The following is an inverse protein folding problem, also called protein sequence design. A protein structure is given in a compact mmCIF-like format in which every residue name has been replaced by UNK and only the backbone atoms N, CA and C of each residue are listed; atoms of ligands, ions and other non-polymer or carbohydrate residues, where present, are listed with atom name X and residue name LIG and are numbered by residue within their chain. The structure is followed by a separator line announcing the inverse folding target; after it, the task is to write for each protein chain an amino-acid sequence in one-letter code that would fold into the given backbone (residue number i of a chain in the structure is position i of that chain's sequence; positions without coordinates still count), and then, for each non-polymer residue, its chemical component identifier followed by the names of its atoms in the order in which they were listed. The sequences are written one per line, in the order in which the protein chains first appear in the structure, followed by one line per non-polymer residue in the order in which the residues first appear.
data_IF_175861811291
#
_entry.id   IF_175861811291
#
_cell.length_a   1.000
_cell.length_b   1.000
_cell.length_c   1.000
_cell.angle_alpha   90.00
_cell.angle_beta   90.00
_cell.angle_gamma   90.00
#
_symmetry.space_group_name_H-M   'P 1'
#
loop_
_entity.id
_entity.type
_entity.pdbx_description
1 polymer ?
#
# COMPACT_ATOMS: atom_id res chain seq x y z
N UNK A 1 -34.50 20.19 -44.19
CA UNK A 1 -35.03 21.24 -42.22
C UNK A 1 -35.30 20.26 -41.53
N UNK A 2 -36.62 20.18 -42.06
CA UNK A 2 -37.29 19.00 -40.95
C UNK A 2 -36.63 17.99 -40.02
N UNK A 3 -36.07 17.21 -40.63
CA UNK A 3 -35.64 15.69 -40.73
C UNK A 3 -34.17 16.22 -39.72
N UNK A 4 -33.58 17.35 -39.96
CA UNK A 4 -32.26 17.69 -39.12
C UNK A 4 -32.92 18.22 -37.81
N UNK A 5 -33.55 19.07 -37.95
CA UNK A 5 -34.45 19.86 -36.43
C UNK A 5 -35.03 18.48 -35.40
N UNK A 6 -35.53 17.26 -36.37
CA UNK A 6 -35.80 16.14 -35.63
C UNK A 6 -34.36 15.43 -34.64
N UNK A 7 -33.63 15.40 -35.73
CA UNK A 7 -32.16 14.80 -35.34
C UNK A 7 -31.55 15.39 -34.21
N UNK A 8 -31.08 16.78 -34.46
CA UNK A 8 -30.52 17.47 -33.38
C UNK A 8 -31.86 18.02 -32.17
N UNK A 9 -32.94 17.65 -31.82
CA UNK A 9 -33.99 17.32 -30.61
C UNK A 9 -33.59 16.30 -30.27
N UNK A 10 -33.52 15.11 -31.37
CA UNK A 10 -33.39 13.71 -30.20
C UNK A 10 -31.49 13.72 -29.72
N UNK A 11 -30.92 14.33 -30.26
CA UNK A 11 -29.26 14.37 -29.89
C UNK A 11 -29.49 15.08 -28.46
N UNK A 12 -30.24 16.59 -28.21
CA UNK A 12 -30.12 17.17 -27.08
C UNK A 12 -30.71 17.02 -26.13
N UNK A 13 -32.23 15.75 -26.40
CA UNK A 13 -32.59 14.92 -25.48
C UNK A 13 -31.75 13.33 -24.85
N UNK A 14 -31.38 13.04 -25.66
CA UNK A 14 -30.02 12.61 -25.39
C UNK A 14 -28.95 12.45 -24.26
N UNK A 15 -28.46 13.48 -24.64
CA UNK A 15 -27.48 14.26 -24.38
C UNK A 15 -27.84 14.85 -22.85
N UNK A 16 -29.31 15.29 -22.61
CA UNK A 16 -29.84 15.82 -21.18
C UNK A 16 -29.97 14.72 -20.77
N UNK A 17 -30.45 13.34 -20.61
CA UNK A 17 -30.73 11.93 -20.28
C UNK A 17 -29.35 11.78 -19.77
N UNK A 18 -28.32 11.50 -20.44
CA UNK A 18 -26.73 11.31 -20.17
C UNK A 18 -26.42 12.13 -19.06
N UNK A 19 -27.00 13.46 -19.09
CA UNK A 19 -26.17 14.85 -18.27
C UNK A 19 -26.85 14.36 -16.66
N UNK A 20 -28.37 14.09 -16.85
CA UNK A 20 -29.19 13.71 -15.67
C UNK A 20 -28.82 12.24 -14.95
N UNK A 21 -28.39 11.26 -16.07
CA UNK A 21 -27.90 9.75 -15.03
C UNK A 21 -26.34 10.07 -14.64
N UNK A 22 -25.72 11.04 -15.26
CA UNK A 22 -24.46 11.24 -14.38
C UNK A 22 -24.58 11.69 -13.25
N UNK A 23 -25.75 13.00 -13.43
CA UNK A 23 -25.13 13.88 -11.91
C UNK A 23 -26.55 12.92 -10.75
N UNK A 24 -27.21 12.32 -11.39
CA UNK A 24 -27.75 11.30 -10.04
C UNK A 24 -26.79 10.27 -9.81
N UNK A 25 -25.93 9.27 -10.30
CA UNK A 25 -25.02 8.70 -9.76
C UNK A 25 -23.74 9.52 -9.36
N UNK A 26 -23.61 10.32 -9.40
CA UNK A 26 -22.10 11.03 -9.01
C UNK A 26 -23.27 11.31 -7.67
N UNK A 27 -24.07 11.56 -7.41
CA UNK A 27 -24.71 12.34 -6.34
C UNK A 27 -25.49 10.48 -5.23
N UNK A 28 -25.12 9.71 -5.72
CA UNK A 28 -25.38 8.78 -5.18
C UNK A 28 -24.35 8.10 -4.43
N UNK A 29 -22.98 8.41 -5.73
CA UNK A 29 -21.65 8.10 -4.72
C UNK A 29 -21.35 8.80 -3.66
N UNK A 30 -21.78 10.16 -3.86
CA UNK A 30 -21.08 11.39 -3.04
C UNK A 30 -21.68 10.79 -1.29
N UNK A 31 -22.80 10.20 -1.12
CA UNK A 31 -23.99 9.50 -0.29
C UNK A 31 -23.35 8.66 0.23
N UNK A 32 -22.63 8.00 -0.42
CA UNK A 32 -21.96 6.47 -0.08
C UNK A 32 -20.53 6.97 -0.42
N UNK A 33 -19.79 8.23 0.03
CA UNK A 33 -18.58 8.16 -0.04
C UNK A 33 -17.98 7.72 1.79
N UNK A 34 -16.80 7.27 1.61
CA UNK A 34 -16.16 6.54 2.34
C UNK A 34 -14.82 7.94 3.12
N UNK A 35 -15.81 8.14 4.44
CA UNK A 35 -14.93 9.67 4.90
C UNK A 35 -14.24 9.41 6.45
N UNK A 36 -13.68 8.74 6.68
CA UNK A 36 -12.93 8.42 7.50
C UNK A 36 -12.65 9.14 8.42
N UNK A 37 -12.59 8.68 9.91
CA UNK A 37 -12.14 10.13 10.66
C UNK A 37 -10.44 9.93 10.66
N UNK A 38 -9.79 11.35 11.22
CA UNK A 38 -8.79 11.66 11.24
C UNK A 38 -7.63 10.27 11.72
N UNK A 39 -8.44 9.78 13.11
CA UNK A 39 -7.48 8.63 13.70
C UNK A 39 -8.77 7.81 14.14
N UNK A 40 -8.60 6.52 13.95
CA UNK A 40 -9.72 5.45 14.40
C UNK A 40 -8.69 4.76 15.35
N UNK A 41 -9.25 4.08 16.51
CA UNK A 41 -8.80 3.00 17.32
C UNK A 41 -9.40 1.78 16.60
N UNK A 42 -8.04 1.00 16.34
CA UNK A 42 -8.37 -0.79 15.61
C UNK A 42 -8.44 -1.18 17.28
N UNK A 43 -9.45 -2.44 17.68
CA UNK A 43 -9.42 -2.86 18.54
C UNK A 43 -8.64 -3.73 18.53
N UNK A 44 -7.81 -3.83 20.12
CA UNK A 44 -6.57 -5.44 20.19
C UNK A 44 -7.38 -5.74 21.84
N UNK A 45 -7.58 -7.19 21.18
CA UNK A 45 -8.22 -8.06 22.37
C UNK A 45 -6.67 -8.82 23.11
N UNK A 46 -6.91 -8.92 24.45
CA UNK A 46 -6.29 -9.19 24.96
C UNK A 46 -5.23 -8.56 25.82
N UNK A 47 -4.20 -9.54 26.07
CA UNK A 47 -3.03 -8.75 27.04
C UNK A 47 -1.59 -8.44 26.28
N UNK A 48 -1.48 -7.12 26.02
CA UNK A 48 -0.20 -6.65 25.63
C UNK A 48 0.85 -7.22 25.83
N UNK A 49 1.76 -7.94 24.99
CA UNK A 49 3.01 -8.18 24.75
C UNK A 49 4.22 -6.95 24.98
N UNK A 50 5.61 -7.50 25.34
CA UNK A 50 6.55 -6.90 25.29
C UNK A 50 7.28 -7.16 23.89
N UNK A 51 7.72 -6.13 23.30
CA UNK A 51 8.51 -6.56 22.25
C UNK A 51 9.75 -7.03 21.90
N UNK A 52 10.53 -7.91 21.75
CA UNK A 52 11.96 -7.69 22.17
C UNK A 52 12.85 -7.06 21.51
N UNK A 53 14.19 -6.91 21.60
CA UNK A 53 14.85 -6.43 21.89
C UNK A 53 16.02 -6.08 20.21
N UNK A 54 15.55 -7.20 19.74
CA UNK A 54 15.96 -7.91 18.02
C UNK A 54 14.50 -7.79 17.75
N UNK A 55 14.12 -7.33 16.39
CA UNK A 55 12.72 -7.79 15.53
C UNK A 55 13.52 -8.00 14.28
N UNK A 56 12.65 -9.15 13.55
CA UNK A 56 12.68 -9.32 11.87
C UNK A 56 11.05 -8.36 11.35
N UNK A 57 11.47 -7.73 10.84
CA UNK A 57 10.63 -7.07 9.99
C UNK A 57 10.11 -6.93 9.03
N UNK A 58 8.71 -7.68 8.02
CA UNK A 58 8.77 -7.99 6.42
C UNK A 58 7.70 -6.31 6.03
N UNK A 59 7.94 -6.23 5.41
CA UNK A 59 6.93 -5.48 4.26
C UNK A 59 6.44 -6.09 2.90
N UNK A 60 5.57 -6.01 2.44
CA UNK A 60 4.93 -6.82 1.43
C UNK A 60 3.76 -6.15 1.02
N UNK A 61 3.65 -5.46 -0.13
CA UNK A 61 2.24 -5.10 -0.87
C UNK A 61 1.87 -5.85 -1.76
N UNK A 62 1.28 -6.74 -1.47
CA UNK A 62 0.60 -8.14 -1.90
C UNK A 62 -0.29 -7.68 -3.67
N UNK A 63 -0.85 -6.63 -3.76
CA UNK A 63 -1.35 -5.91 -5.24
C UNK A 63 -2.41 -7.18 -4.98
N UNK A 64 -3.33 -6.93 -3.89
CA UNK A 64 -4.49 -7.80 -3.70
C UNK A 64 -4.50 -9.18 -4.79
N UNK A 65 -3.76 -9.83 -4.69
CA UNK A 65 -3.38 -11.27 -5.16
C UNK A 65 -4.00 -11.01 -6.90
N UNK A 66 -3.40 -10.02 -7.21
CA UNK A 66 -3.86 -9.66 -8.77
C UNK A 66 -3.18 -8.95 -9.65
N UNK A 67 -1.80 -8.94 -9.13
CA UNK A 67 -0.95 -7.65 -10.12
C UNK A 67 0.34 -9.19 -10.18
N UNK A 68 0.18 -10.48 -10.33
CA UNK A 68 1.21 -11.38 -10.82
C UNK A 68 1.95 -11.23 -12.51
N UNK A 69 3.26 -11.78 -12.14
CA UNK A 69 3.63 -11.78 -13.70
C UNK A 69 2.78 -11.69 -15.09
N UNK A 70 1.79 -12.56 -14.46
CA UNK A 70 0.94 -12.40 -16.25
C UNK A 70 -0.45 -11.27 -16.73
N UNK A 71 -0.06 -10.89 -15.31
CA UNK A 71 -0.88 -9.23 -15.44
C UNK A 71 -0.19 -8.33 -16.13
N UNK A 72 -1.21 -7.31 -16.90
CA UNK A 72 -0.62 -5.85 -17.40
C UNK A 72 -1.94 -5.37 -16.12
N UNK A 73 -2.10 -4.02 -16.40
CA UNK A 73 -2.85 -3.18 -15.46
C UNK A 73 -3.97 -2.04 -16.27
N UNK A 74 -4.70 -1.92 -16.71
CA UNK A 74 -5.25 -0.64 -16.90
C UNK A 74 -5.01 0.75 -16.78
N UNK A 75 -5.07 0.88 -15.57
CA UNK A 75 -4.28 2.33 -14.94
C UNK A 75 -3.17 2.50 -15.65
N UNK A 76 -2.22 1.61 -15.67
CA UNK A 76 -0.89 2.01 -16.47
C UNK A 76 -0.37 2.13 -17.76
N UNK A 77 -1.22 1.55 -18.49
CA UNK A 77 -1.97 1.55 -19.71
C UNK A 77 -1.75 0.39 -20.32
N UNK A 78 -1.54 -0.84 -19.27
CA UNK A 78 -2.03 -2.35 -19.96
C UNK A 78 -4.27 -2.32 -20.00
N UNK A 79 -4.53 -3.72 -20.19
CA UNK A 79 -5.44 -3.89 -21.07
C UNK A 79 -6.39 -4.34 -19.47
N UNK A 80 -6.02 -5.03 -18.79
CA UNK A 80 -7.01 -6.17 -17.98
C UNK A 80 -7.28 -4.81 -16.36
N UNK A 81 -8.30 -5.64 -15.74
CA UNK A 81 -8.58 -5.17 -14.93
C UNK A 81 -8.69 -6.01 -13.65
N UNK A 82 -8.52 -6.84 -14.07
CA UNK A 82 -8.19 -8.25 -12.94
C UNK A 82 -8.25 -9.56 -13.51
N UNK A 83 -7.08 -10.48 -12.87
CA UNK A 83 -7.04 -11.83 -13.81
C UNK A 83 -8.25 -12.71 -14.03
N UNK A 84 -8.43 -13.84 -14.50
CA UNK A 84 -9.68 -14.64 -14.62
C UNK A 84 -9.04 -15.46 -13.29
N UNK A 85 -9.60 -16.34 -12.54
CA UNK A 85 -10.31 -17.11 -11.30
C UNK A 85 -8.95 -17.34 -11.28
N UNK A 86 -8.49 -18.41 -12.03
CA UNK A 86 -7.67 -19.52 -11.85
C UNK A 86 -6.62 -19.20 -11.56
N UNK A 87 -6.27 -18.12 -12.06
CA UNK A 87 -5.11 -16.94 -11.94
C UNK A 87 -5.11 -16.16 -10.69
N UNK A 88 -6.27 -16.06 -10.62
CA UNK A 88 -6.60 -15.47 -9.09
C UNK A 88 -5.60 -16.21 -7.81
N UNK A 89 -6.40 -17.10 -8.26
CA UNK A 89 -6.00 -18.23 -7.04
C UNK A 89 -4.65 -18.82 -6.92
N UNK A 90 -4.21 -19.02 -8.01
CA UNK A 90 -2.71 -18.94 -8.21
C UNK A 90 -1.66 -17.80 -7.22
N UNK A 91 -2.45 -16.91 -7.58
CA UNK A 91 -1.57 -15.75 -6.89
C UNK A 91 -2.16 -15.70 -5.58
N UNK A 92 -2.90 -15.94 -4.95
CA UNK A 92 -3.27 -15.61 -3.30
C UNK A 92 -2.77 -17.03 -3.31
N UNK A 93 -2.69 -18.15 -3.44
CA UNK A 93 -1.66 -19.57 -2.85
C UNK A 93 -0.10 -19.05 -3.48
N UNK A 94 0.12 -18.27 -4.01
CA UNK A 94 1.64 -17.93 -4.14
C UNK A 94 1.94 -16.87 -3.18
N UNK A 95 0.98 -15.56 -2.94
CA UNK A 95 1.15 -14.77 -1.86
C UNK A 95 1.12 -15.77 -0.26
N UNK A 96 0.35 -16.32 0.00
CA UNK A 96 0.21 -17.32 1.20
C UNK A 96 1.62 -18.11 1.52
N UNK A 97 2.05 -19.01 0.43
CA UNK A 97 3.29 -19.44 0.56
C UNK A 97 4.38 -18.65 0.35
N UNK A 98 4.54 -17.21 -0.13
CA UNK A 98 5.72 -16.31 -0.52
C UNK A 98 5.54 -15.86 1.54
N UNK A 99 4.16 -15.59 2.36
CA UNK A 99 4.35 -15.10 3.42
C UNK A 99 4.84 -16.29 4.61
N UNK A 100 4.80 -17.17 4.32
CA UNK A 100 5.30 -18.37 4.48
C UNK A 100 6.37 -18.70 4.76
N UNK A 101 7.55 -18.60 3.88
CA UNK A 101 8.71 -18.51 3.09
C UNK A 101 9.57 -17.43 3.72
N UNK A 102 9.20 -16.53 4.55
CA UNK A 102 9.56 -15.55 4.82
C UNK A 102 10.70 -16.04 6.24
N UNK A 103 11.93 -15.59 6.58
CA UNK A 103 12.72 -16.13 7.41
C UNK A 103 12.11 -15.46 9.10
N UNK A 104 11.01 -16.49 9.37
CA UNK A 104 9.87 -15.76 10.75
C UNK A 104 9.85 -14.53 10.88
N UNK A 105 9.34 -13.57 10.61
CA UNK A 105 9.14 -12.10 10.86
C UNK A 105 8.15 -12.45 12.46
N UNK A 106 9.17 -11.02 13.14
CA UNK A 106 7.97 -11.12 14.21
C UNK A 106 6.54 -10.22 14.02
N UNK A 107 6.99 -9.32 12.90
CA UNK A 107 6.18 -8.32 12.21
C UNK A 107 6.02 -8.21 10.82
N UNK A 108 4.90 -8.26 10.25
CA UNK A 108 4.82 -8.43 9.02
C UNK A 108 3.94 -7.25 8.73
N UNK A 109 4.06 -6.20 7.57
CA UNK A 109 3.04 -4.99 6.82
C UNK A 109 2.76 -5.53 5.97
N UNK A 110 1.51 -5.51 5.48
CA UNK A 110 0.95 -5.89 4.25
C UNK A 110 -0.10 -4.32 3.55
N UNK A 111 0.37 -4.34 2.41
CA UNK A 111 -0.46 -3.61 1.47
C UNK A 111 -1.30 -3.86 0.31
N UNK A 112 -2.26 -3.15 0.18
CA UNK A 112 -3.38 -3.81 -0.94
C UNK A 112 -3.97 -5.08 -0.67
N UNK A 113 -4.30 -5.38 0.54
CA UNK A 113 -5.30 -6.12 0.96
C UNK A 113 -6.56 -6.05 1.03
N UNK A 114 -7.19 -7.08 -0.03
CA UNK A 114 -8.53 -6.61 -0.42
C UNK A 114 -9.65 -7.47 0.62
N UNK A 115 -10.72 -7.15 1.29
CA UNK A 115 -11.80 -7.79 2.16
C UNK A 115 -13.06 -7.87 1.59
N UNK A 116 -13.65 -7.42 0.15
CA UNK A 116 -14.44 -7.34 -0.44
C UNK A 116 -14.52 -6.74 -1.42
N UNK A 117 -13.86 -7.29 -2.71
CA UNK A 117 -13.45 -6.39 -4.19
C UNK A 117 -13.66 -6.86 -4.98
N UNK A 118 -14.31 -6.93 -6.23
CA UNK A 118 -14.28 -7.32 -7.70
C UNK A 118 -13.58 -8.01 -7.74
N UNK A 119 -12.50 -7.18 -7.97
CA UNK A 119 -10.80 -7.39 -8.70
C UNK A 119 -9.95 -8.33 -8.38
N UNK A 120 -10.54 -8.55 -7.20
CA UNK A 120 -9.74 -10.02 -5.71
C UNK A 120 -11.17 -10.98 -6.15
N UNK A 121 -12.59 -11.14 -7.15
CA UNK A 121 -13.49 -12.34 -6.91
C UNK A 121 -14.04 -12.44 -5.46
N UNK A 122 -14.40 -10.84 -4.83
CA UNK A 122 -14.85 -10.85 -3.66
C UNK A 122 -14.22 -11.83 -2.31
N UNK A 123 -13.25 -11.70 -2.58
CA UNK A 123 -12.32 -12.96 -1.34
C UNK A 123 -11.96 -12.00 -0.08
N UNK A 124 -12.00 -12.41 0.91
CA UNK A 124 -11.68 -11.67 1.87
C UNK A 124 -10.28 -12.42 2.46
N UNK A 125 -9.00 -11.76 1.74
CA UNK A 125 -7.71 -11.94 1.72
C UNK A 125 -7.41 -11.77 3.68
N UNK A 126 -8.18 -10.53 3.93
CA UNK A 126 -7.48 -10.28 5.27
C UNK A 126 -8.02 -11.72 6.11
N UNK A 127 -8.98 -12.20 6.19
CA UNK A 127 -9.60 -13.18 6.64
C UNK A 127 -8.95 -14.38 6.31
N UNK A 128 -9.02 -14.84 5.09
CA UNK A 128 -7.65 -15.69 4.45
C UNK A 128 -6.45 -15.70 5.74
N UNK A 129 -6.01 -14.51 5.44
CA UNK A 129 -4.51 -15.06 6.20
C UNK A 129 -5.08 -14.68 7.39
N UNK A 130 -5.50 -14.01 8.18
CA UNK A 130 -5.71 -14.43 9.65
C UNK A 130 -5.75 -15.77 10.50
N UNK A 131 -6.28 -16.35 9.15
CA UNK A 131 -6.72 -18.08 9.56
C UNK A 131 -5.87 -18.89 9.11
N UNK A 132 -5.05 -18.37 8.05
CA UNK A 132 -4.04 -19.46 7.84
C UNK A 132 -2.65 -19.12 8.63
N UNK A 133 -2.40 -17.68 9.27
CA UNK A 133 -1.37 -17.62 9.90
C UNK A 133 -1.48 -17.23 11.64
N UNK A 134 -2.13 -18.19 12.10
CA UNK A 134 -3.14 -18.16 13.32
C UNK A 134 -1.95 -17.66 14.89
N UNK A 135 -0.69 -18.08 13.97
CA UNK A 135 0.37 -17.52 15.40
C UNK A 135 0.67 -16.18 15.50
N UNK A 136 0.12 -15.02 14.55
CA UNK A 136 0.09 -13.39 14.49
C UNK A 136 -1.45 -13.14 14.71
N UNK A 137 -1.36 -12.32 15.74
CA UNK A 137 -2.17 -11.20 15.74
C UNK A 137 -2.51 -10.45 14.82
N UNK A 138 -3.79 -9.86 14.18
CA UNK A 138 -3.80 -9.50 13.19
C UNK A 138 -5.03 -8.54 13.01
N UNK A 139 -4.45 -6.82 12.33
CA UNK A 139 -5.13 -5.90 12.27
C UNK A 139 -5.20 -5.53 11.19
N UNK A 140 -6.89 -4.20 10.63
CA UNK A 140 -6.53 -4.26 9.17
C UNK A 140 -7.33 -2.31 9.85
N UNK A 141 -6.91 -2.06 8.56
CA UNK A 141 -7.14 -0.35 8.39
C UNK A 141 -7.40 -0.38 6.90
N UNK A 142 -8.92 -0.02 6.93
CA UNK A 142 -9.54 0.61 5.47
C UNK A 142 -8.66 1.47 4.92
N UNK A 143 -8.79 1.55 3.78
CA UNK A 143 -8.12 2.86 2.85
C UNK A 143 -8.23 3.23 1.56
N UNK A 144 -9.16 2.21 1.32
CA UNK A 144 -9.92 1.80 -0.18
C UNK A 144 -11.20 1.23 -0.03
N UNK A 145 -12.50 2.39 -0.06
CA UNK A 145 -13.86 1.75 0.13
C UNK A 145 -14.91 2.54 -1.20
N UNK A 146 -14.34 2.26 -2.57
CA UNK A 146 -15.72 3.09 -3.87
C UNK A 146 -16.24 1.73 -4.40
N UNK A 147 -16.59 2.30 -5.50
CA UNK A 147 -17.09 2.09 -6.64
C UNK A 147 -16.60 2.07 -8.13
N UNK A 148 -16.09 2.08 -8.58
CA UNK A 148 -14.99 2.04 -9.31
C UNK A 148 -16.03 2.15 -11.14
N UNK A 149 -16.02 3.57 -11.79
CA UNK A 149 -16.99 3.06 -12.98
C UNK A 149 -15.85 2.67 -14.08
N UNK A 150 -14.68 2.50 -14.14
CA UNK A 150 -13.77 2.55 -15.29
C UNK A 150 -13.41 1.12 -15.25
N UNK A 151 -12.97 0.19 -16.44
CA UNK A 151 -12.88 0.78 -17.86
C UNK A 151 -14.43 0.81 -18.15
N UNK A 152 -15.47 1.45 -18.89
CA UNK A 152 -17.00 2.01 -18.31
C UNK A 152 -17.28 0.50 -19.14
N UNK A 153 -16.97 -0.70 -19.64
CA UNK A 153 -17.21 -1.57 -20.34
C UNK A 153 -17.23 -2.89 -19.23
N UNK A 154 -15.73 -2.70 -18.64
CA UNK A 154 -15.50 -3.86 -17.58
C UNK A 154 -15.33 -2.92 -16.36
N UNK A 155 -16.56 -2.20 -15.67
CA UNK A 155 -15.75 -1.43 -14.64
C UNK A 155 -15.00 -2.45 -13.56
N UNK A 156 -14.20 -1.33 -12.84
CA UNK A 156 -13.47 -2.47 -11.43
C UNK A 156 -14.16 -2.75 -10.62
N UNK A 157 -15.31 -1.55 -10.37
CA UNK A 157 -16.32 -1.86 -9.52
C UNK A 157 -16.16 -1.77 -7.96
N UNK A 158 -17.04 -2.66 -7.54
CA UNK A 158 -16.60 -2.36 -5.49
C UNK A 158 -15.64 -2.83 -5.64
N UNK A 159 -14.89 -1.85 -4.65
CA UNK A 159 -13.50 -2.39 -3.44
C UNK A 159 -13.70 -2.23 -2.54
N UNK A 160 -12.98 -2.59 -1.72
CA UNK A 160 -12.82 -2.89 -0.18
C UNK A 160 -11.63 -3.50 0.07
N UNK A 161 -10.37 -2.45 0.34
CA UNK A 161 -8.87 -2.59 0.53
C UNK A 161 -8.10 -2.12 1.67
N UNK A 162 -7.17 -2.36 2.54
CA UNK A 162 -6.58 -1.60 3.29
C UNK A 162 -5.30 -1.63 3.32
N UNK A 163 -4.72 -1.38 4.31
CA UNK A 163 -3.07 -2.25 5.45
C UNK A 163 -3.51 -3.25 6.39
N UNK A 164 -2.82 -4.38 5.77
CA UNK A 164 -2.94 -5.16 7.39
C UNK A 164 -1.57 -4.95 8.16
N UNK A 165 -1.72 -5.94 9.41
CA UNK A 165 -0.68 -5.67 10.36
C UNK A 165 -0.02 -7.46 10.99
N UNK A 166 0.30 -8.25 11.00
CA UNK A 166 0.81 -9.47 11.79
C UNK A 166 1.49 -9.18 12.09
N UNK A 167 1.33 -9.15 13.81
CA UNK A 167 1.95 -9.47 14.55
C UNK A 167 2.42 -10.66 15.83
N UNK A 168 3.50 -11.15 16.24
CA UNK A 168 3.54 -12.41 17.07
C UNK A 168 3.34 -12.12 18.55
N UNK A 169 3.85 -10.90 18.97
CA UNK A 169 3.37 -9.77 20.23
C UNK A 169 2.36 -9.11 19.97
N UNK A 170 1.56 -9.46 20.73
CA UNK A 170 -0.15 -8.68 21.00
C UNK A 170 0.76 -6.79 21.22
N UNK A 171 -0.08 -5.68 20.39
CA UNK A 171 0.79 -4.35 20.50
C UNK A 171 -0.42 -4.10 21.71
N UNK A 172 0.60 -2.89 22.54
CA UNK A 172 -0.77 -2.23 23.37
C UNK A 172 -1.35 -1.33 23.11
N UNK A 173 -1.31 -1.11 21.85
CA UNK A 173 -2.55 -0.02 20.96
C UNK A 173 -2.53 -0.62 19.25
N UNK A 174 -3.48 -0.04 18.61
CA UNK A 174 -2.85 0.23 17.23
C UNK A 174 -4.03 1.08 16.58
N UNK A 175 -3.64 1.72 15.71
CA UNK A 175 -4.59 2.93 15.37
C UNK A 175 -4.06 3.33 13.74
N UNK A 176 -5.62 3.73 13.24
CA UNK A 176 -5.60 4.06 11.62
C UNK A 176 -5.17 5.70 11.86
N UNK A 177 -4.76 6.22 10.76
CA UNK A 177 -4.12 7.81 10.91
C UNK A 177 -4.79 8.21 9.30
N UNK A 178 -5.50 8.67 9.15
CA UNK A 178 -5.67 9.55 7.88
C UNK A 178 -5.04 10.50 7.25
N UNK A 179 -4.47 10.32 6.24
CA UNK A 179 -3.67 11.58 5.39
C UNK A 179 -4.98 12.67 5.13
N UNK A 180 -4.70 13.78 5.60
CA UNK A 180 -5.63 15.14 5.33
C UNK A 180 -6.27 15.25 4.20
N UNK A 181 -5.17 15.45 3.18
CA UNK A 181 -5.08 15.28 1.83
C UNK A 181 -6.05 14.06 1.03
N UNK A 182 -6.43 14.94 -0.34
CA UNK A 182 -6.64 13.46 -1.28
C UNK A 182 -7.35 14.07 -2.51
N UNK A 183 -7.75 13.49 -3.83
CA UNK A 183 -8.62 14.11 -4.87
C UNK A 183 -9.22 14.66 -4.53
N UNK A 184 -9.75 15.77 -4.87
CA UNK A 184 -10.61 17.26 -5.09
C UNK A 184 -11.81 16.48 -5.54
N UNK A 185 -13.07 16.70 -5.52
CA UNK A 185 -14.84 15.72 -5.74
C UNK A 185 -14.82 16.32 -7.52
N UNK A 186 -15.21 15.39 -8.36
CA UNK A 186 -15.70 14.09 -8.38
C UNK A 186 -14.51 13.29 -7.97
N UNK A 187 -13.58 13.43 -8.00
CA UNK A 187 -12.48 12.06 -8.48
C UNK A 187 -12.57 11.24 -6.81
N UNK A 188 -12.49 12.50 -5.91
CA UNK A 188 -12.25 11.74 -4.69
C UNK A 188 -13.49 10.26 -4.24
N UNK A 189 -14.39 10.82 -4.68
CA UNK A 189 -15.25 9.45 -4.74
C UNK A 189 -15.18 7.97 -5.59
N UNK A 190 -13.72 7.86 -6.26
CA UNK A 190 -13.27 7.06 -6.96
C UNK A 190 -12.19 6.55 -6.22
N UNK A 191 -11.11 7.56 -5.53
CA UNK A 191 -9.93 7.23 -4.99
C UNK A 191 -9.92 6.55 -3.42
N UNK A 192 -8.70 5.86 -3.28
CA UNK A 192 -8.37 5.69 -1.70
C UNK A 192 -8.22 7.11 -1.15
N UNK A 193 -8.69 6.94 0.16
CA UNK A 193 -8.37 7.46 1.34
C UNK A 193 -7.15 7.32 1.97
N UNK A 194 -6.15 7.15 1.69
CA UNK A 194 -4.80 7.09 1.86
C UNK A 194 -4.74 6.83 3.31
N UNK A 195 -3.83 6.46 4.44
CA UNK A 195 -3.53 6.76 5.56
C UNK A 195 -2.29 5.67 5.97
N UNK A 196 -1.69 5.95 7.17
CA UNK A 196 -0.71 4.88 7.95
C UNK A 196 -1.39 4.36 9.30
N UNK A 197 -1.12 2.97 9.00
CA UNK A 197 -1.35 2.24 10.72
C UNK A 197 -0.32 2.20 11.34
N UNK A 198 -0.25 2.30 13.02
CA UNK A 198 0.49 2.78 13.89
C UNK A 198 0.08 1.54 14.97
N UNK A 199 0.85 0.73 15.37
CA UNK A 199 1.04 -0.60 16.22
C UNK A 199 2.46 0.24 17.66
N UNK A 200 1.86 0.07 18.81
CA UNK A 200 2.24 0.34 19.76
C UNK A 200 3.00 -0.98 20.51
N UNK A 201 4.27 -0.95 21.16
CA UNK A 201 4.33 -1.85 22.07
C UNK A 201 5.37 -1.54 23.33
N UNK A 202 4.89 -1.99 24.09
CA UNK A 202 5.98 -2.00 25.71
C UNK A 202 7.35 -2.75 24.91
N UNK A 203 8.44 -1.64 25.46
CA UNK A 203 9.84 -2.54 25.73
C UNK A 203 10.29 -2.58 26.76
N UNK A 204 11.65 -3.50 26.72
CA UNK A 204 11.82 -4.06 28.18
C UNK A 204 12.41 -2.81 29.13
N UNK A 205 13.14 -1.68 28.48
CA UNK A 205 13.37 -0.55 29.63
C UNK A 205 12.58 0.75 29.28
N UNK A 206 10.86 0.24 29.70
CA UNK A 206 10.24 1.26 29.96
C UNK A 206 9.54 2.00 28.82
N UNK A 207 10.07 2.03 27.77
CA UNK A 207 9.90 2.98 26.29
C UNK A 207 9.13 2.57 25.87
N UNK A 208 8.22 2.98 24.31
CA UNK A 208 7.62 2.17 23.26
C UNK A 208 8.24 1.78 22.06
N UNK A 209 8.06 1.07 21.36
CA UNK A 209 8.37 0.48 19.82
C UNK A 209 7.22 0.76 19.40
N UNK A 210 7.04 2.38 18.53
CA UNK A 210 5.75 2.38 16.97
C UNK A 210 6.29 2.31 16.07
N UNK A 211 5.31 1.07 15.72
CA UNK A 211 5.36 0.42 14.19
C UNK A 211 4.64 1.14 13.42
N UNK A 212 5.01 1.60 12.06
CA UNK A 212 4.32 2.20 10.88
C UNK A 212 4.59 1.47 9.56
N UNK A 213 2.94 1.07 9.95
CA UNK A 213 3.02 0.48 8.19
C UNK A 213 2.03 1.73 7.29
N UNK A 214 2.92 1.92 6.28
CA UNK A 214 2.36 2.95 5.32
C UNK A 214 2.43 2.23 3.44
N UNK A 215 1.48 3.14 2.87
CA UNK A 215 1.00 2.89 1.56
C UNK A 215 0.74 4.42 0.92
N UNK A 216 1.62 5.69 0.34
CA UNK A 216 1.82 6.39 -0.11
C UNK A 216 1.14 6.70 -1.28
N UNK A 217 0.85 7.57 -1.55
CA UNK A 217 0.03 8.46 -2.87
C UNK A 217 0.69 7.55 -4.24
N UNK A 218 0.60 6.96 -4.76
CA UNK A 218 1.51 6.49 -6.32
C UNK A 218 1.30 7.52 -7.58
N UNK A 219 -0.02 7.83 -7.93
CA UNK A 219 0.01 8.63 -9.23
C UNK A 219 0.81 9.73 -9.62
N UNK A 220 1.17 10.45 -10.82
CA UNK A 220 2.04 11.70 -11.15
C UNK A 220 1.37 12.81 -11.03
N UNK A 221 0.19 12.75 -11.21
CA UNK A 221 -0.39 13.84 -10.79
C UNK A 221 -1.10 14.34 -9.12
N UNK A 222 -0.85 13.61 -8.32
CA UNK A 222 -0.71 13.16 -6.72
C UNK A 222 0.58 14.29 -5.98
N UNK A 223 1.46 14.77 -6.95
CA UNK A 223 2.62 15.53 -6.29
C UNK A 223 2.29 16.27 -5.03
N UNK A 224 1.73 17.04 -5.05
CA UNK A 224 1.16 17.94 -3.86
C UNK A 224 0.41 17.25 -3.10
N UNK A 225 -0.51 15.63 -3.01
CA UNK A 225 -0.74 15.37 -2.09
C UNK A 225 0.53 14.48 -1.54
N UNK A 226 1.48 13.69 -2.28
CA UNK A 226 2.84 13.24 -1.26
C UNK A 226 3.21 13.83 -0.47
N UNK A 227 3.29 15.48 -1.12
CA UNK A 227 4.61 16.21 -0.49
C UNK A 227 3.15 16.37 0.88
N UNK A 228 1.84 16.53 0.88
CA UNK A 228 1.76 16.75 2.31
C UNK A 228 1.36 14.76 3.41
N UNK A 229 1.22 14.14 2.09
CA UNK A 229 1.43 12.62 3.23
C UNK A 229 2.41 12.76 4.20
N UNK A 230 3.70 12.96 3.22
CA UNK A 230 4.97 12.59 3.87
C UNK A 230 5.20 13.68 5.06
N UNK A 231 4.82 15.04 4.82
CA UNK A 231 4.78 16.30 5.69
C UNK A 231 4.18 15.61 7.06
N UNK A 232 2.91 15.03 7.00
CA UNK A 232 2.22 14.72 8.46
C UNK A 232 2.70 13.48 8.95
N UNK A 233 3.00 12.63 7.82
CA UNK A 233 3.61 11.40 8.50
C UNK A 233 4.98 11.56 9.02
N UNK A 234 6.12 12.55 8.54
CA UNK A 234 7.05 13.24 9.07
C UNK A 234 7.04 13.63 10.76
N UNK A 235 5.88 14.91 10.50
CA UNK A 235 5.49 15.41 11.49
C UNK A 235 5.35 14.08 12.64
N UNK A 236 4.29 12.82 12.46
CA UNK A 236 3.80 12.03 13.41
C UNK A 236 5.36 11.36 13.72
N UNK A 237 6.07 11.00 12.91
CA UNK A 237 7.38 10.00 13.43
C UNK A 237 8.42 10.87 14.13
N UNK A 238 8.90 12.13 13.84
CA UNK A 238 9.26 12.78 14.78
C UNK A 238 9.03 13.36 15.95
N UNK A 239 7.57 13.38 16.30
CA UNK A 239 6.59 13.73 17.48
C UNK A 239 7.11 12.55 18.17
N UNK A 240 6.77 11.41 17.87
CA UNK A 240 7.06 9.72 18.91
C UNK A 240 8.29 9.81 18.93
N UNK A 241 9.45 10.32 18.01
CA UNK A 241 10.95 10.26 18.62
C UNK A 241 11.48 10.85 19.69
N UNK A 242 10.31 12.08 19.29
CA UNK A 242 11.11 13.16 20.39
C UNK A 242 10.49 13.27 21.95
N UNK A 243 9.67 11.84 22.09
CA UNK A 243 8.74 11.28 23.35
C UNK A 243 10.06 9.96 23.90
N UNK A 244 11.28 10.00 23.08
CA UNK A 244 12.12 9.06 23.29
C UNK A 244 11.85 7.34 22.89
N UNK A 245 10.67 7.54 22.32
CA UNK A 245 10.14 6.18 21.51
C UNK A 245 10.94 5.78 20.27
N UNK A 246 11.59 4.67 20.46
CA UNK A 246 12.22 3.63 19.11
C UNK A 246 11.01 3.40 17.64
N UNK A 247 11.22 4.03 16.64
CA UNK A 247 10.34 4.43 15.57
C UNK A 247 10.59 3.86 14.50
N UNK A 248 9.98 2.99 13.60
CA UNK A 248 10.52 2.37 12.83
C UNK A 248 8.88 2.08 11.62
N UNK A 249 9.01 3.32 10.27
CA UNK A 249 7.98 2.83 9.34
C UNK A 249 8.43 2.17 8.44
N UNK A 250 7.60 1.93 7.86
CA UNK A 250 7.38 0.28 6.61
C UNK A 250 6.62 0.42 5.93
N UNK A 251 6.94 -0.14 4.33
CA UNK A 251 5.23 0.28 3.48
C UNK A 251 6.40 0.54 2.00
N UNK A 252 5.03 0.43 1.29
CA UNK A 252 4.84 1.14 0.36
C UNK A 252 5.19 2.32 -0.04
N UNK A 253 6.32 3.07 -0.33
CA UNK A 253 5.99 4.53 0.20
C UNK A 253 6.22 5.28 -1.31
N UNK A 254 5.40 4.49 -2.46
CA UNK A 254 5.62 5.03 -3.69
C UNK A 254 6.72 6.01 -4.73
N UNK A 255 7.62 6.31 -3.54
CA UNK A 255 8.47 6.84 -3.99
C UNK A 255 10.13 6.38 -3.47
N UNK A 256 11.30 6.80 -4.95
CA UNK A 256 12.58 6.32 -4.27
C UNK A 256 12.61 6.90 -2.92
N UNK A 257 13.74 6.07 -2.38
CA UNK A 257 14.09 6.63 -1.10
C UNK A 257 15.56 7.39 -1.30
N UNK A 258 15.89 8.59 -0.36
CA UNK A 258 16.80 9.45 -0.83
C UNK A 258 18.41 8.53 -1.18
N UNK A 259 18.82 9.30 -2.09
CA UNK A 259 20.15 8.37 -3.19
C UNK A 259 20.04 7.04 -3.09
N UNK A 260 18.83 6.68 -3.55
CA UNK A 260 18.30 5.37 -4.43
C UNK A 260 19.36 5.65 -5.71
N UNK A 261 20.46 4.65 -5.93
CA UNK A 261 21.32 4.50 -7.06
C UNK A 261 20.98 2.99 -8.15
N UNK A 262 20.58 3.74 -9.15
CA UNK A 262 20.15 2.68 -9.94
C UNK A 262 21.01 1.59 -11.02
N UNK A 263 22.08 2.27 -10.41
CA UNK A 263 23.62 1.50 -10.98
C UNK A 263 24.08 0.66 -9.95
N UNK A 264 23.25 0.44 -8.79
CA UNK A 264 23.57 -0.14 -7.89
C UNK A 264 22.52 -1.63 -7.73
N UNK A 265 21.56 -1.61 -8.42
CA UNK A 265 21.02 -2.68 -8.84
C UNK A 265 21.36 -3.23 -9.78
N UNK A 266 20.99 -5.08 -9.28
CA UNK A 266 21.49 -5.99 -10.51
C UNK A 266 21.31 -5.41 -11.92
N UNK A 267 22.37 -5.87 -12.98
CA UNK A 267 22.52 -5.46 -14.32
C UNK A 267 21.50 -6.59 -14.93
N UNK A 268 20.44 -7.50 -14.41
CA UNK A 268 19.74 -8.28 -15.00
C UNK A 268 18.04 -7.62 -14.81
N UNK A 269 17.80 -6.65 -14.08
CA UNK A 269 16.87 -5.34 -14.65
C UNK A 269 17.29 -4.34 -15.02
N UNK A 270 15.92 -3.75 -15.67
CA UNK A 270 15.48 -2.62 -16.20
C UNK A 270 15.07 -1.65 -15.56
N UNK A 271 15.76 -0.98 -14.73
CA UNK A 271 15.71 -0.07 -13.36
C UNK A 271 15.01 1.09 -14.53
N UNK A 272 13.96 2.26 -13.10
CA UNK A 272 14.08 3.26 -13.44
C UNK A 272 13.86 4.11 -12.16
N UNK A 273 13.63 5.40 -12.15
CA UNK A 273 13.69 6.45 -10.84
C UNK A 273 11.96 6.98 -11.30
N UNK A 274 11.66 7.06 -9.42
CA UNK A 274 10.35 7.63 -9.52
C UNK A 274 10.57 9.34 -9.31
N UNK A 275 10.15 9.74 -10.09
CA UNK A 275 10.14 11.39 -9.91
C UNK A 275 8.81 12.18 -9.25
N UNK A 276 9.26 12.99 -8.29
CA UNK A 276 10.18 13.00 -7.36
C UNK A 276 10.65 11.87 -6.37
N UNK A 277 11.86 11.69 -6.20
CA UNK A 277 12.03 10.80 -4.80
C UNK A 277 11.46 11.58 -3.34
N UNK A 278 11.49 10.71 -2.44
CA UNK A 278 11.84 11.40 -1.07
C UNK A 278 12.82 12.17 -0.84
N UNK A 279 12.96 13.63 -0.32
CA UNK A 279 13.81 14.56 -0.23
C UNK A 279 14.59 13.83 0.58
N UNK A 280 15.90 14.56 0.69
CA UNK A 280 17.17 13.71 1.40
C UNK A 280 16.99 14.57 2.29
N UNK A 281 16.31 15.61 3.10
CA UNK A 281 15.94 16.58 4.36
C UNK A 281 14.59 15.75 4.87
N UNK A 282 14.08 15.19 4.12
CA UNK A 282 12.85 14.48 4.71
C UNK A 282 13.30 14.11 6.24
N UNK A 283 14.16 13.81 6.84
CA UNK A 283 14.50 13.54 8.39
C UNK A 283 15.85 13.94 8.76
N UNK A 284 15.55 14.40 10.03
CA UNK A 284 17.30 14.85 10.01
C UNK A 284 18.27 13.62 10.17
N UNK A 285 19.28 14.39 10.61
CA UNK A 285 20.62 13.29 10.84
C UNK A 285 20.15 11.98 12.00
N UNK A 286 20.77 11.28 11.57
CA UNK A 286 21.15 10.09 12.35
C UNK A 286 19.55 9.03 11.99
N UNK A 287 18.90 9.38 11.42
CA UNK A 287 17.58 8.64 10.78
C UNK A 287 18.30 7.72 9.62
N UNK A 288 18.05 6.44 9.93
CA UNK A 288 18.33 5.45 8.59
C UNK A 288 17.59 4.67 7.63
N UNK A 289 17.49 5.11 6.21
CA UNK A 289 16.38 4.70 5.44
C UNK A 289 17.53 2.70 5.32
N UNK A 290 16.36 2.00 5.13
CA UNK A 290 17.14 0.51 5.17
C UNK A 290 16.52 0.05 4.04
N UNK A 291 17.39 -0.54 3.04
CA UNK A 291 16.67 -1.07 1.84
C UNK A 291 17.58 -2.18 1.18
N UNK A 292 17.52 -2.94 0.06
CA UNK A 292 18.16 -3.79 -0.42
C UNK A 292 18.84 -3.26 -1.98
N UNK A 293 19.96 -2.75 -1.68
CA UNK A 293 20.13 -2.00 -2.88
C UNK A 293 20.81 -2.77 -4.37
N UNK A 294 20.86 -3.93 -4.61
CA UNK A 294 20.80 -4.84 -5.64
C UNK A 294 19.24 -5.35 -5.94
N UNK A 295 18.27 -5.11 -5.39
CA UNK A 295 17.15 -5.60 -6.29
C UNK A 295 15.87 -4.78 -5.76
N UNK A 296 15.55 -4.37 -7.31
CA UNK A 296 14.21 -3.95 -7.28
C UNK A 296 12.94 -4.28 -5.98
N UNK A 297 11.99 -3.56 -5.61
CA UNK A 297 10.65 -4.23 -5.33
C UNK A 297 9.25 -4.10 -5.75
N UNK A 298 9.55 -3.40 -6.78
CA UNK A 298 8.13 -2.84 -7.61
C UNK A 298 8.54 -3.03 -9.05
N UNK A 299 7.49 -3.92 -9.92
CA UNK A 299 7.43 -3.60 -11.78
C UNK A 299 6.68 -2.72 -12.04
N UNK A 300 6.69 -2.40 -13.54
CA UNK A 300 5.71 -1.61 -13.96
C UNK A 300 4.67 -2.74 -14.30
N UNK A 301 3.20 -2.00 -14.61
CA UNK A 301 2.11 -3.31 -15.17
C UNK A 301 1.22 -2.86 -16.41
N UNK A 302 2.59 -2.55 -16.86
CA UNK A 302 1.38 -1.71 -18.67
C UNK A 302 1.77 -2.88 -19.24
N UNK A 303 2.82 -4.36 -18.91
CA UNK A 303 2.79 -5.04 -19.40
C UNK A 303 3.24 -6.39 -18.70
N UNK A 304 2.81 -7.54 -18.70
CA UNK A 304 3.31 -8.89 -18.39
C UNK A 304 5.00 -8.69 -17.95
N UNK A 305 5.16 -9.04 -16.76
CA UNK A 305 6.34 -9.03 -16.71
C UNK A 305 7.35 -10.33 -17.63
N UNK A 306 8.47 -9.22 -18.26
CA UNK A 306 9.35 -9.89 -18.61
C UNK A 306 10.82 -9.73 -17.84
N UNK A 307 11.51 -10.58 -17.89
CA UNK A 307 13.50 -10.08 -17.32
C UNK A 307 13.87 -9.65 -18.28
N UNK A 308 14.47 -8.48 -17.44
CA UNK A 308 15.21 -7.44 -18.88
C UNK A 308 14.62 -6.60 -19.31
N UNK A 309 13.59 -6.78 -19.61
CA UNK A 309 12.27 -5.93 -20.35
C UNK A 309 11.67 -4.85 -19.65
N UNK A 310 10.92 -5.71 -18.60
CA UNK A 310 9.90 -4.58 -17.68
C UNK A 310 10.53 -3.57 -16.88
N UNK A 311 10.37 -2.28 -16.87
CA UNK A 311 10.82 -1.28 -15.87
C UNK A 311 10.67 -2.19 -14.60
N UNK A 312 11.25 -1.94 -13.83
CA UNK A 312 11.06 -2.31 -12.41
C UNK A 312 12.17 -0.95 -11.44
N UNK A 313 11.42 -0.80 -10.20
CA UNK A 313 12.17 0.49 -9.14
C UNK A 313 11.80 -0.16 -7.84
N UNK A 314 12.53 0.48 -6.85
CA UNK A 314 12.51 0.45 -5.22
C UNK A 314 11.78 1.47 -4.87
N UNK A 315 10.57 0.79 -4.34
CA UNK A 315 9.93 1.45 -3.72
C UNK A 315 8.88 1.30 -2.16
N UNK A 316 9.54 -0.28 -2.26
CA UNK A 316 9.44 -0.90 -0.56
C UNK A 316 10.66 -0.38 0.46
N UNK A 317 10.74 0.21 1.67
CA UNK A 317 11.81 0.26 2.40
C UNK A 317 11.23 0.78 3.92
N UNK A 318 12.12 0.27 4.60
CA UNK A 318 11.84 0.86 6.03
C UNK A 318 12.60 2.50 6.34
N UNK A 319 11.98 3.38 7.16
CA UNK A 319 13.08 3.96 8.00
C UNK A 319 13.04 4.14 9.21
N UNK A 320 14.29 4.44 9.65
CA UNK A 320 14.64 3.59 11.36
C UNK A 320 14.95 5.24 12.28
N UNK A 321 14.47 5.27 13.09
CA UNK A 321 14.86 6.22 14.26
C UNK A 321 16.20 6.12 14.41
N UNK A 322 16.98 6.67 15.11
CA UNK A 322 17.89 6.74 15.62
C UNK A 322 18.78 6.27 16.86
N UNK A 323 17.73 5.38 17.27
CA UNK A 323 17.66 4.88 18.44
C UNK A 323 17.83 3.32 18.20
N UNK A 324 17.12 3.25 16.80
CA UNK A 324 17.36 1.61 16.11
C UNK A 324 18.40 1.40 15.55
N UNK A 325 18.88 0.48 16.04
CA UNK A 325 19.76 -0.46 14.88
C UNK A 325 19.37 -0.88 13.36
N UNK A 326 20.13 -0.67 12.23
CA UNK A 326 19.89 -1.58 11.50
C UNK A 326 20.97 -3.10 11.23
N UNK A 327 20.24 -4.28 11.14
CA UNK A 327 21.45 -5.28 11.77
C UNK A 327 21.60 -6.06 9.59
N UNK A 328 20.10 -5.83 9.30
CA UNK A 328 20.13 -6.04 7.71
C UNK A 328 18.93 -6.00 7.03
N UNK A 329 18.99 -5.55 5.68
CA UNK A 329 18.10 -5.32 4.85
C UNK A 329 17.80 -6.37 3.65
N UNK A 330 16.85 -7.27 3.29
CA UNK A 330 17.15 -7.55 1.89
C UNK A 330 15.71 -7.43 1.32
N UNK A 331 15.39 -7.38 0.00
CA UNK A 331 14.73 -8.02 -0.54
C UNK A 331 14.67 -9.05 -1.23
N UNK A 332 13.32 -10.10 -0.84
CA UNK A 332 13.19 -11.29 -1.50
C UNK A 332 13.07 -11.44 -2.90
N UNK A 333 14.05 -11.75 -4.05
CA UNK A 333 13.33 -11.53 -5.29
C UNK A 333 12.41 -13.10 -5.15
N UNK A 334 11.14 -12.21 -5.91
CA UNK A 334 9.92 -13.67 -6.54
C UNK A 334 9.83 -13.45 -8.02
N UNK A 335 10.59 -12.88 -8.46
CA UNK A 335 10.57 -12.61 -10.46
C UNK A 335 8.83 -11.98 -10.11
N UNK A 336 8.52 -11.00 -9.65
CA UNK A 336 7.22 -10.49 -9.46
C UNK A 336 6.08 -11.59 -9.51
N UNK A 337 6.29 -13.16 -9.23
CA UNK A 337 5.30 -14.24 -9.75
C UNK A 337 3.92 -14.05 -9.33
N UNK A 338 3.72 -13.32 -7.66
CA UNK A 338 2.34 -13.50 -7.30
C UNK A 338 1.48 -11.71 -7.18
N UNK A 339 3.01 -11.15 -7.45
CA UNK A 339 2.25 -9.36 -6.95
C UNK A 339 3.51 -8.53 -8.16
N UNK A 340 3.09 -7.94 -8.45
CA UNK A 340 3.61 -6.35 -9.02
C UNK A 340 4.97 -6.08 -7.92
N UNK A 341 4.95 -5.88 -6.38
CA UNK A 341 6.52 -6.19 -5.59
C UNK A 341 6.51 -7.32 -5.02
N UNK A 342 8.15 -7.10 -4.36
CA UNK A 342 8.49 -7.75 -3.43
C UNK A 342 9.01 -7.83 -2.00
N UNK A 343 8.47 -9.11 -1.58
CA UNK A 343 8.81 -8.65 0.00
C UNK A 343 10.39 -7.99 0.58
N UNK A 344 10.38 -7.25 1.11
CA UNK A 344 11.33 -6.68 1.74
C UNK A 344 11.35 -6.94 3.14
N UNK A 345 12.11 -7.38 4.09
CA UNK A 345 12.99 -8.28 5.30
C UNK A 345 14.18 -7.17 6.03
N UNK A 346 13.94 -6.76 6.94
CA UNK A 346 14.92 -6.18 7.81
C UNK A 346 15.08 -6.82 9.18
N UNK A 347 16.28 -6.33 9.28
CA UNK A 347 16.24 -7.48 10.64
C UNK A 347 17.46 -6.14 11.75
N UNK A 348 16.63 -5.79 12.91
CA UNK A 348 17.12 -4.36 14.18
C UNK A 348 17.20 -4.30 14.96
N UNK A 349 17.77 -4.06 15.78
CA UNK A 349 18.06 -4.02 17.34
C UNK A 349 17.99 -2.80 17.78
N UNK A 350 16.98 -2.73 19.13
CA UNK A 350 16.64 -1.43 19.76
C UNK A 350 17.74 -1.21 20.41
N UNK A 351 18.33 0.27 20.32
CA UNK A 351 19.20 0.65 21.72
C UNK A 351 18.65 1.03 22.47
N UNK A 352 19.27 0.40 23.81
CA UNK A 352 18.89 0.90 24.72
C UNK A 352 20.18 2.16 25.37
#
# INVERSE_FOLDING_TARGET
MKLLRSVAGYLLKTLLLLILATGIFLAWQSIREFRPQTAEVIPVDGVAGVAGDTLTIATYNIGYCGLGAEMDFFYEGGTMVRPEKETYDKYLGGVIGRIASLPDPDIIFLQEVDTLAKRSWYSNQYRLLSNRFEKYHTFFALNYRAWVPMPLLKPMGKVHAGLMLMSKTNPAGVQRHAFSEGYSWPMSLFMLKRCFMEARYQTSDGKQLVLVNTHNSAFSDAAEIREKELGELKAFLMEEYAKGNYVIAGGDWNQNPPAFDTAAVKASYRVKTITPPIPADFTPEGWHYAWDPQHPTNRDVDIPYHDGRTFTTLIDFFLLSPNVSLLGANAIPTGFAESDHQPVVVKVALKK
#
